data_IF_280670529978
#
_entry.id   IF_280670529978
#
_cell.length_a   1.000
_cell.length_b   1.000
_cell.length_c   1.000
_cell.angle_alpha   90.00
_cell.angle_beta   90.00
_cell.angle_gamma   90.00
#
_symmetry.space_group_name_H-M   'P 1'
#
loop_
_entity.id
_entity.type
_entity.pdbx_description
1 polymer ?
#
# COMPACT_ATOMS: atom_id res chain seq x y z
N UNK A 1 -4.19 -2.92 -9.64
CA UNK A 1 -5.38 -3.45 -9.29
C UNK A 1 -5.28 -4.77 -8.05
N UNK A 2 -4.77 -5.38 -8.44
CA UNK A 2 -4.23 -7.11 -7.36
C UNK A 2 -3.47 -6.66 -6.41
N UNK A 3 -2.51 -6.18 -6.43
CA UNK A 3 -1.96 -5.38 -5.17
C UNK A 3 -2.73 -4.44 -4.35
N UNK A 4 -3.49 -3.92 -5.13
CA UNK A 4 -4.20 -2.77 -4.32
C UNK A 4 -5.04 -3.42 -3.32
N UNK A 5 -6.09 -4.47 -3.99
CA UNK A 5 -7.38 -5.03 -3.56
C UNK A 5 -6.56 -5.87 -2.04
N UNK A 6 -4.98 -6.74 -2.40
CA UNK A 6 -4.85 -7.19 -1.03
C UNK A 6 -4.46 -6.00 -0.06
N UNK A 7 -3.37 -4.97 -0.23
CA UNK A 7 -3.41 -3.96 0.51
C UNK A 7 -4.53 -3.39 1.33
N UNK A 8 -5.59 -3.51 0.76
CA UNK A 8 -6.66 -3.24 1.29
C UNK A 8 -7.42 -3.50 1.86
N UNK A 9 -7.32 -5.46 1.59
CA UNK A 9 -8.07 -6.16 2.72
C UNK A 9 -7.61 -5.98 4.18
N UNK A 10 -5.61 -5.82 3.78
CA UNK A 10 -5.13 -6.13 4.99
C UNK A 10 -5.33 -5.00 5.56
N UNK A 11 -5.24 -3.51 5.19
CA UNK A 11 -5.53 -2.11 5.76
C UNK A 11 -6.82 -2.26 6.24
N UNK A 12 -8.17 -2.90 5.80
CA UNK A 12 -9.39 -2.67 6.54
C UNK A 12 -9.04 -3.64 7.70
N UNK A 13 -8.28 -4.73 7.66
CA UNK A 13 -8.21 -5.55 8.88
C UNK A 13 -7.82 -4.16 10.11
N UNK A 14 -6.26 -3.67 9.76
CA UNK A 14 -5.75 -2.46 11.00
C UNK A 14 -6.32 -1.65 11.16
N UNK A 15 -7.67 -0.89 10.24
CA UNK A 15 -7.84 0.14 10.21
C UNK A 15 -9.17 -0.03 11.39
N UNK A 16 -10.01 -0.59 10.05
CA UNK A 16 -11.20 -0.79 10.58
C UNK A 16 -12.08 -2.07 11.00
N UNK A 17 -10.80 -3.27 11.03
CA UNK A 17 -11.15 -4.36 12.36
C UNK A 17 -12.16 -5.27 10.80
N UNK A 18 -11.97 -5.11 10.39
CA UNK A 18 -12.82 -6.12 9.29
C UNK A 18 -12.02 -7.51 9.05
N UNK A 19 -12.58 -8.66 8.65
CA UNK A 19 -12.40 -10.07 8.45
C UNK A 19 -11.54 -10.49 9.60
N UNK A 20 -11.86 -10.04 10.42
CA UNK A 20 -11.87 -10.62 11.95
C UNK A 20 -10.05 -9.92 12.11
N UNK A 21 -10.09 -8.97 11.66
CA UNK A 21 -8.57 -8.10 12.48
C UNK A 21 -8.90 -7.11 13.40
N UNK A 22 -7.74 -6.64 13.88
CA UNK A 22 -7.94 -6.14 15.12
C UNK A 22 -8.19 -4.54 15.46
N UNK A 23 -8.71 -3.73 14.20
CA UNK A 23 -9.10 -2.83 14.24
C UNK A 23 -8.00 -1.61 14.55
N UNK A 24 -8.06 -0.14 14.75
CA UNK A 24 -7.26 0.52 14.49
C UNK A 24 -6.30 0.56 15.96
N UNK A 25 -7.35 0.59 16.93
CA UNK A 25 -6.91 0.50 18.63
C UNK A 25 -6.22 -0.66 18.65
N UNK A 26 -6.62 -1.90 18.47
CA UNK A 26 -5.76 -3.01 18.23
C UNK A 26 -4.62 -2.97 17.68
N UNK A 27 -4.24 -3.05 16.46
CA UNK A 27 -3.71 -2.98 15.78
C UNK A 27 -2.05 -1.71 16.49
N UNK A 28 -3.11 -0.42 16.62
CA UNK A 28 -2.01 0.50 17.14
C UNK A 28 -1.05 0.33 18.64
N UNK A 29 -2.47 -1.19 19.66
CA UNK A 29 -1.66 -1.19 20.86
C UNK A 29 -0.74 -2.49 20.41
N UNK A 30 -0.88 -3.35 19.05
CA UNK A 30 0.32 -4.13 19.12
C UNK A 30 1.77 -3.96 18.46
N UNK A 31 1.33 -2.56 17.65
CA UNK A 31 2.68 -1.74 16.99
C UNK A 31 3.54 -1.32 17.63
N UNK A 32 2.83 -0.52 18.88
CA UNK A 32 3.78 -0.05 19.72
C UNK A 32 3.78 -0.46 20.91
N UNK A 33 3.44 -1.43 21.86
CA UNK A 33 3.49 -2.53 22.56
C UNK A 33 4.43 -3.45 22.61
N UNK A 34 3.91 -4.44 21.60
CA UNK A 34 4.78 -5.28 21.33
C UNK A 34 5.76 -5.36 20.44
N UNK A 35 5.47 -4.42 18.97
CA UNK A 35 6.83 -4.44 18.33
C UNK A 35 7.54 -3.08 18.88
N UNK A 36 6.70 -2.47 19.71
CA UNK A 36 7.67 -0.80 20.11
C UNK A 36 8.08 0.21 19.01
N UNK A 37 7.16 0.00 17.77
CA UNK A 37 7.28 0.84 17.03
C UNK A 37 6.66 2.20 17.45
N UNK A 38 7.32 3.52 17.61
CA UNK A 38 6.68 4.47 17.83
C UNK A 38 5.18 5.02 16.51
N UNK A 39 4.15 5.65 17.85
CA UNK A 39 3.33 5.75 17.33
C UNK A 39 3.19 6.17 16.26
N UNK A 40 3.80 7.27 15.77
CA UNK A 40 3.79 7.75 14.54
C UNK A 40 3.74 7.37 12.99
N UNK A 41 5.12 6.17 13.43
CA UNK A 41 4.93 5.10 12.09
C UNK A 41 4.27 4.19 12.26
N UNK A 42 3.72 3.36 13.62
CA UNK A 42 2.45 2.60 13.73
C UNK A 42 1.01 3.24 12.77
N UNK A 43 0.94 4.49 13.12
CA UNK A 43 -0.08 5.00 12.20
C UNK A 43 0.06 4.91 10.82
N UNK A 44 1.35 5.75 10.42
CA UNK A 44 1.50 5.74 9.10
C UNK A 44 1.41 4.50 8.39
N UNK A 45 1.86 3.45 8.85
CA UNK A 45 1.74 1.92 8.31
C UNK A 45 0.54 1.76 8.34
N UNK A 46 -0.39 1.84 8.66
CA UNK A 46 -2.26 1.36 9.18
C UNK A 46 -2.87 2.52 7.83
N UNK A 47 -2.25 3.32 7.78
CA UNK A 47 -3.04 4.54 6.82
C UNK A 47 -2.49 4.18 5.36
N UNK A 48 -0.89 3.58 5.34
CA UNK A 48 -0.21 3.55 4.01
C UNK A 48 -0.57 2.34 3.98
N UNK A 49 -1.01 1.42 4.39
CA UNK A 49 -1.91 0.04 3.88
C UNK A 49 -3.18 0.35 3.14
N UNK A 50 -4.24 0.74 4.10
CA UNK A 50 -5.42 1.42 4.09
C UNK A 50 -5.76 1.95 2.90
N UNK A 51 -4.93 3.44 3.00
CA UNK A 51 -5.16 4.22 1.90
C UNK A 51 -4.36 4.35 0.59
N UNK A 52 -3.44 3.00 0.69
CA UNK A 52 -2.42 3.07 -0.19
C UNK A 52 -3.13 2.10 -1.02
N UNK A 53 -3.80 1.17 -0.28
CA UNK A 53 -4.67 0.04 -0.96
C UNK A 53 -5.85 0.62 -1.51
N UNK A 54 -6.43 1.71 -1.01
CA UNK A 54 -7.46 2.62 -1.62
C UNK A 54 -6.96 3.01 -3.26
N UNK A 55 -5.86 3.97 -3.13
CA UNK A 55 -5.07 4.69 -4.08
C UNK A 55 -4.21 3.97 -5.24
N UNK A 56 -4.11 2.52 -5.24
CA UNK A 56 -3.62 1.33 -5.87
C UNK A 56 -5.00 0.88 -6.68
N UNK A 57 -6.04 0.73 -6.25
CA UNK A 57 -7.29 0.56 -6.82
C UNK A 57 -7.59 1.35 -7.29
N UNK A 58 -7.89 2.54 -7.63
CA UNK A 58 -8.29 3.84 -8.02
C UNK A 58 -7.10 4.68 -9.13
N UNK A 59 -5.73 4.02 -8.64
CA UNK A 59 -4.83 4.83 -9.58
C UNK A 59 -4.77 6.19 -9.11
N UNK A 60 -5.01 6.53 -8.13
CA UNK A 60 -4.75 7.65 -7.21
C UNK A 60 -3.61 7.92 -6.59
N UNK A 61 -2.62 8.74 -6.99
CA UNK A 61 -1.31 9.24 -6.28
C UNK A 61 -0.29 7.63 -6.15
N UNK A 62 -0.52 6.84 -7.46
CA UNK A 62 -0.24 5.87 -7.20
C UNK A 62 1.46 5.53 -7.09
N UNK A 63 2.16 6.29 -7.39
CA UNK A 63 3.57 6.52 -6.82
C UNK A 63 4.16 6.45 -5.44
N UNK A 64 3.36 7.50 -4.88
CA UNK A 64 3.12 7.73 -3.45
C UNK A 64 1.99 6.98 -2.64
N UNK A 65 1.20 5.95 -3.14
CA UNK A 65 0.49 4.69 -2.45
C UNK A 65 1.55 3.44 -2.83
N UNK A 66 2.11 3.44 -3.85
CA UNK A 66 2.97 2.37 -3.93
C UNK A 66 4.49 2.51 -2.67
N UNK A 67 4.80 3.63 -2.97
CA UNK A 67 5.63 3.55 -1.65
C UNK A 67 5.64 3.81 0.02
N UNK A 68 4.59 3.85 -0.26
CA UNK A 68 3.92 3.79 1.08
C UNK A 68 3.70 1.58 1.62
N UNK A 69 3.52 1.13 0.63
CA UNK A 69 2.76 -0.20 1.11
C UNK A 69 4.54 -0.73 0.66
N UNK A 70 5.61 -0.02 0.20
CA UNK A 70 7.05 -0.72 0.02
C UNK A 70 7.39 -0.57 1.28
N UNK A 71 7.16 0.35 1.78
CA UNK A 71 8.19 0.86 3.03
C UNK A 71 7.18 -0.12 4.46
N UNK A 72 6.09 -0.15 3.99
CA UNK A 72 5.39 -1.61 4.96
C UNK A 72 5.74 -2.49 4.87
N UNK A 73 6.14 -3.19 3.68
CA UNK A 73 6.63 -4.90 3.56
C UNK A 73 8.28 -4.95 4.15
N UNK A 74 9.20 -3.98 3.69
CA UNK A 74 10.02 -3.77 4.34
C UNK A 74 10.05 -4.44 6.02
N UNK A 75 9.43 -3.10 6.38
CA UNK A 75 9.26 -2.92 7.60
C UNK A 75 8.69 -4.80 8.41
N UNK A 76 7.91 -5.18 8.15
CA UNK A 76 6.86 -6.31 8.21
C UNK A 76 8.36 -7.72 8.23
N UNK A 77 9.11 -7.39 7.05
CA UNK A 77 9.87 -8.15 6.93
C UNK A 77 10.90 -8.40 8.14
N UNK A 78 11.73 -6.96 7.94
CA UNK A 78 12.51 -6.55 9.14
C UNK A 78 12.08 -7.12 10.47
N UNK A 79 10.90 -6.67 10.74
CA UNK A 79 10.30 -6.97 12.29
C UNK A 79 9.73 -8.03 12.43
N UNK A 80 9.08 -8.70 11.68
CA UNK A 80 7.90 -10.22 12.10
C UNK A 80 8.90 -11.14 11.44
N UNK A 81 8.53 -11.25 9.91
CA UNK A 81 8.94 -12.33 9.77
C UNK A 81 10.09 -12.83 8.76
N UNK A 82 11.04 -11.80 9.00
CA UNK A 82 12.67 -12.86 8.55
C UNK A 82 13.11 -13.80 9.85
N UNK A 83 12.65 -13.47 10.88
CA UNK A 83 13.29 -15.09 12.01
C UNK A 83 12.70 -16.68 11.57
N UNK A 84 11.16 -16.01 10.71
CA UNK A 84 10.76 -17.39 10.17
C UNK A 84 11.73 -18.43 8.93
N UNK A 85 12.45 -17.70 8.09
CA UNK A 85 12.65 -18.17 7.10
C UNK A 85 12.02 -16.97 5.77
N UNK A 86 12.49 -18.15 4.45
CA UNK A 86 12.05 -17.64 3.69
C UNK A 86 10.40 -18.22 3.18
N UNK A 87 10.80 -19.01 3.12
CA UNK A 87 9.03 -19.44 3.17
C UNK A 87 7.76 -19.67 3.68
N UNK A 88 6.80 -19.43 3.38
CA UNK A 88 5.59 -18.65 3.98
C UNK A 88 4.90 -20.57 4.36
N UNK A 89 4.40 -20.59 5.78
CA UNK A 89 3.68 -21.61 6.54
C UNK A 89 2.25 -22.08 5.99
N UNK A 90 2.50 -22.57 4.39
CA UNK A 90 1.06 -22.40 4.06
C UNK A 90 0.43 -24.00 4.45
N UNK A 91 0.83 -25.10 4.94
CA UNK A 91 0.80 -25.85 5.66
C UNK A 91 0.95 -26.09 6.56
N UNK A 92 1.19 -24.88 7.72
CA UNK A 92 1.23 -24.60 9.16
C UNK A 92 2.25 -25.44 10.20
N UNK A 93 2.93 -26.00 9.38
CA UNK A 93 4.57 -26.69 9.76
C UNK A 93 5.18 -25.76 10.50
N UNK A 94 5.41 -24.60 10.23
CA UNK A 94 6.38 -23.66 11.01
C UNK A 94 5.74 -22.99 12.16
N UNK A 95 6.57 -22.14 12.80
CA UNK A 95 6.46 -21.66 13.96
C UNK A 95 5.51 -20.13 13.67
N UNK A 96 6.21 -19.87 12.52
CA UNK A 96 5.05 -18.57 12.05
C UNK A 96 5.38 -18.79 10.21
N UNK A 97 5.09 -17.14 9.85
CA UNK A 97 4.83 -17.11 8.40
C UNK A 97 6.31 -16.47 8.01
N UNK A 98 6.78 -17.53 6.88
CA UNK A 98 8.00 -16.62 6.57
C UNK A 98 7.84 -15.17 5.23
N UNK A 99 8.78 -14.87 4.84
CA UNK A 99 8.77 -13.29 4.24
C UNK A 99 8.76 -13.50 2.53
N UNK A 100 8.82 -14.72 1.95
CA UNK A 100 8.71 -15.24 0.33
C UNK A 100 7.70 -14.63 0.00
N UNK A 101 6.57 -14.29 0.22
CA UNK A 101 5.01 -13.41 -0.07
C UNK A 101 5.56 -11.75 0.11
N UNK A 102 5.91 -11.35 0.67
CA UNK A 102 5.90 -9.99 0.82
C UNK A 102 7.42 -9.12 -0.01
N UNK A 103 8.76 -10.57 -0.19
CA UNK A 103 8.84 -9.93 -1.23
C UNK A 103 8.58 -9.71 -2.57
N UNK A 104 7.03 -10.69 -2.84
CA UNK A 104 6.76 -10.29 -4.23
C UNK A 104 6.00 -9.10 -4.17
N UNK A 105 5.19 -8.58 -3.38
CA UNK A 105 4.66 -7.51 -3.16
C UNK A 105 5.68 -6.11 -2.99
N UNK A 106 6.54 -6.56 -2.26
CA UNK A 106 7.95 -5.41 -2.31
C UNK A 106 8.11 -5.39 -3.92
N UNK A 107 8.40 -6.39 -4.77
CA UNK A 107 8.89 -6.13 -6.09
C UNK A 107 7.83 -5.68 -7.02
N UNK A 108 6.58 -6.03 -6.73
CA UNK A 108 5.69 -5.42 -7.47
C UNK A 108 5.31 -4.22 -7.23
N UNK A 109 5.02 -3.25 -5.91
CA UNK A 109 5.19 -2.12 -5.36
C UNK A 109 6.66 -1.20 -6.12
N UNK A 110 7.58 -1.90 -6.04
CA UNK A 110 8.58 -1.13 -6.92
C UNK A 110 8.45 -1.11 -8.56
N UNK A 111 7.97 -1.88 -9.26
CA UNK A 111 7.41 -1.73 -9.98
C UNK A 111 6.39 -0.84 -10.88
N UNK A 112 5.59 -0.24 -9.65
CA UNK A 112 4.36 0.65 -9.75
C UNK A 112 4.92 1.84 -9.17
N UNK A 113 6.03 2.55 -8.05
CA UNK A 113 6.77 2.82 -7.99
C UNK A 113 7.57 3.71 -9.37
N UNK A 114 8.22 2.98 -10.18
CA UNK A 114 9.19 3.33 -11.26
C UNK A 114 7.91 3.14 -11.96
N UNK A 115 6.92 3.07 -12.85
CA UNK A 115 6.36 2.85 -14.04
C UNK A 115 5.03 3.86 -13.73
N UNK A 116 4.53 4.01 -12.54
CA UNK A 116 3.47 4.42 -12.71
C UNK A 116 1.85 4.35 -12.66
N UNK A 117 0.99 4.47 -12.69
CA UNK A 117 -0.23 4.45 -12.87
C UNK A 117 -0.78 3.68 -14.44
N UNK A 118 -1.90 3.02 -14.30
CA UNK A 118 -2.27 2.31 -15.26
C UNK A 118 -3.17 3.32 -16.60
N UNK A 119 -3.69 2.70 -17.55
CA UNK A 119 -4.61 3.45 -18.55
C UNK A 119 -5.77 3.86 -18.04
N UNK A 120 -6.44 2.69 -17.23
CA UNK A 120 -7.61 2.99 -16.33
C UNK A 120 -7.03 3.37 -14.94
N UNK A 121 -6.60 5.06 -14.99
CA UNK A 121 -6.11 5.15 -13.45
C UNK A 121 -6.76 7.02 -13.50
N UNK A 122 -6.88 6.96 -12.51
CA UNK A 122 -7.80 8.82 -11.61
C UNK A 122 -6.66 9.64 -11.86
N UNK A 123 -5.31 9.02 -11.46
CA UNK A 123 -4.28 9.92 -12.26
C UNK A 123 -3.88 10.01 -13.40
N UNK A 124 -4.16 9.57 -14.61
CA UNK A 124 -4.42 9.76 -15.94
C UNK A 124 -5.11 10.41 -16.05
N UNK A 125 -6.44 10.53 -15.66
CA UNK A 125 -7.84 11.47 -16.16
C UNK A 125 -7.68 12.81 -15.57
N UNK A 126 -7.01 13.29 -14.61
CA UNK A 126 -6.63 14.02 -13.90
C UNK A 126 -5.41 15.13 -14.83
N UNK A 127 -4.64 14.26 -15.33
CA UNK A 127 -3.37 14.95 -16.02
C UNK A 127 -3.79 15.15 -17.46
N UNK A 128 -4.63 14.19 -17.94
CA UNK A 128 -5.80 14.55 -19.37
C UNK A 128 -6.50 15.81 -18.92
N UNK A 129 -6.93 15.81 -18.27
CA UNK A 129 -8.26 17.32 -18.04
C UNK A 129 -7.02 18.85 -18.19
N UNK A 130 -6.26 18.12 -16.75
CA UNK A 130 -5.54 19.23 -16.83
C UNK A 130 -4.38 20.15 -18.57
N UNK A 131 -4.12 19.42 -19.04
CA UNK A 131 -3.69 19.38 -20.33
C UNK A 131 -4.45 20.01 -20.81
N UNK A 132 -5.99 19.43 -21.53
CA UNK A 132 -7.54 20.00 -22.03
C UNK A 132 -7.24 21.50 -21.73
N UNK A 133 -7.22 21.83 -20.39
CA UNK A 133 -7.42 22.90 -20.34
C UNK A 133 -6.55 23.73 -20.35
N UNK A 134 -5.35 23.45 -20.22
CA UNK A 134 -4.43 24.58 -20.88
C UNK A 134 -4.34 25.21 -22.36
N UNK A 135 -4.60 23.62 -23.36
CA UNK A 135 -4.66 23.59 -24.83
C UNK A 135 -5.71 24.74 -25.28
N UNK A 136 -7.02 24.52 -24.27
CA UNK A 136 -8.32 25.75 -24.26
C UNK A 136 -7.91 26.98 -24.32
N UNK A 137 -7.02 27.41 -22.77
CA UNK A 137 -7.03 28.93 -22.83
C UNK A 137 -5.37 28.89 -23.70
N UNK A 138 -4.82 28.44 -24.31
CA UNK A 138 -3.60 28.98 -25.14
C UNK A 138 -4.72 29.16 -27.17
N UNK A 139 -5.47 28.91 -26.98
CA UNK A 139 -6.18 28.61 -28.55
C UNK A 139 -6.72 30.45 -29.16
N UNK A 140 -5.97 31.25 -29.50
CA UNK A 140 -5.88 32.53 -29.43
C UNK A 140 -7.67 32.91 -30.23
N UNK A 141 -8.82 33.76 -29.31
CA UNK A 141 -10.09 33.83 -29.81
C UNK A 141 -9.71 34.39 -31.41
N UNK A 142 -10.51 33.37 -32.18
CA UNK A 142 -10.21 33.71 -33.37
C UNK A 142 -11.59 34.49 -34.03
N UNK A 143 -11.05 36.13 -33.83
CA UNK A 143 -12.17 36.89 -34.41
C UNK A 143 -12.85 36.67 -35.96
#
# INVERSE_FOLDING_TARGET
>A
LVLGVIFFAHGAQKMLGWFGGYGFTGTMGFFTGMLHIPAVFAFLAIAAEFFGGLGLIFGLLTRVASFGVFCNMIVAVAMVHGQFGFWMNWTGAQKGEGYEYHLLLLAASAVLMIRGAGAASVDRLLSSSASNRITAQARPQAA
#
